data_IF_869110322908
#
_entry.id   IF_869110322908
#
_cell.length_a   1.000
_cell.length_b   1.000
_cell.length_c   1.000
_cell.angle_alpha   90.00
_cell.angle_beta   90.00
_cell.angle_gamma   90.00
#
_symmetry.space_group_name_H-M   'P 1'
#
loop_
_entity.id
_entity.type
_entity.pdbx_description
1 polymer ?
#
# COMPACT_ATOMS: atom_id res chain seq x y z
N UNK A 1 -1.29 8.76 -32.27
CA UNK A 1 -2.29 8.98 -33.09
C UNK A 1 -3.27 10.37 -33.06
N UNK A 2 -3.76 10.55 -31.95
CA UNK A 2 -4.96 11.50 -31.52
C UNK A 2 -4.59 12.56 -32.46
N UNK A 3 -3.41 13.45 -31.84
CA UNK A 3 -2.71 14.99 -32.06
C UNK A 3 -2.01 14.87 -34.02
N UNK A 4 -1.91 13.43 -34.17
CA UNK A 4 -1.50 13.49 -35.83
C UNK A 4 -2.24 12.89 -36.75
N UNK A 5 -3.62 12.80 -36.34
CA UNK A 5 -4.80 12.94 -37.50
C UNK A 5 -5.59 13.65 -37.18
N UNK A 6 -5.56 14.86 -36.04
CA UNK A 6 -6.39 15.92 -35.38
C UNK A 6 -7.35 15.35 -35.06
N UNK A 7 -7.82 14.73 -34.66
CA UNK A 7 -8.93 13.74 -33.57
C UNK A 7 -9.62 14.70 -32.61
N UNK A 8 -10.72 14.56 -32.19
CA UNK A 8 -11.00 14.74 -30.84
C UNK A 8 -11.72 13.50 -30.41
N UNK A 9 -11.35 12.66 -29.17
CA UNK A 9 -12.02 11.73 -28.93
C UNK A 9 -12.84 11.62 -27.62
N UNK A 10 -14.21 11.56 -27.49
CA UNK A 10 -14.72 11.54 -26.22
C UNK A 10 -14.95 10.03 -26.36
N UNK A 11 -14.50 9.19 -25.09
CA UNK A 11 -14.53 8.37 -24.78
C UNK A 11 -15.61 8.18 -22.87
N UNK A 12 -16.01 7.64 -22.54
CA UNK A 12 -16.66 6.95 -21.29
C UNK A 12 -15.95 5.61 -20.89
N UNK A 13 -14.82 5.68 -19.64
CA UNK A 13 -14.52 4.51 -18.62
C UNK A 13 -14.91 4.39 -17.70
N UNK A 14 -14.82 2.97 -17.24
CA UNK A 14 -14.98 2.91 -15.77
C UNK A 14 -14.09 2.63 -15.04
N UNK A 15 -12.93 2.32 -15.42
CA UNK A 15 -11.47 2.62 -14.92
C UNK A 15 -10.79 3.73 -14.62
N UNK A 16 -10.63 4.25 -13.30
CA UNK A 16 -10.21 5.44 -13.44
C UNK A 16 -8.79 5.25 -13.72
N UNK A 17 -7.70 4.28 -13.39
CA UNK A 17 -6.47 4.22 -13.59
C UNK A 17 -6.19 4.51 -15.25
N UNK A 18 -7.13 3.66 -16.28
CA UNK A 18 -6.84 3.77 -17.60
C UNK A 18 -7.56 5.23 -17.60
N UNK A 19 -8.38 6.02 -17.60
CA UNK A 19 -8.77 7.21 -17.59
C UNK A 19 -7.80 8.24 -17.34
N UNK A 20 -6.97 8.19 -15.54
CA UNK A 20 -5.82 8.91 -15.68
C UNK A 20 -5.08 9.23 -16.42
N UNK A 21 -4.65 7.44 -17.36
CA UNK A 21 -3.49 7.69 -18.12
C UNK A 21 -3.29 8.14 -19.49
N UNK A 22 -4.85 7.63 -19.97
CA UNK A 22 -4.91 8.29 -21.53
C UNK A 22 -5.45 9.02 -21.63
N UNK A 23 -5.95 10.04 -20.71
CA UNK A 23 -6.59 11.63 -20.94
C UNK A 23 -6.41 12.69 -21.15
N UNK A 24 -6.29 13.97 -22.13
CA UNK A 24 -5.47 14.79 -21.49
C UNK A 24 -6.57 15.79 -20.78
N UNK A 25 -8.17 15.06 -21.07
CA UNK A 25 -9.25 15.94 -19.80
C UNK A 25 -10.05 14.71 -19.49
N UNK A 26 -10.59 14.75 -18.26
CA UNK A 26 -11.73 14.54 -17.61
C UNK A 26 -12.94 15.40 -17.17
N UNK A 27 -14.31 14.46 -17.34
CA UNK A 27 -15.21 14.81 -17.08
C UNK A 27 -16.17 13.78 -16.09
N UNK A 28 -16.42 14.25 -14.67
CA UNK A 28 -17.02 12.89 -13.71
C UNK A 28 -18.36 13.73 -13.72
N UNK A 29 -19.15 12.34 -13.80
CA UNK A 29 -20.52 12.72 -13.58
C UNK A 29 -20.79 11.57 -12.41
N UNK A 30 -21.84 12.30 -11.67
CA UNK A 30 -22.21 11.49 -10.21
C UNK A 30 -23.69 11.96 -10.23
N UNK A 31 -24.49 11.91 -9.63
CA UNK A 31 -25.64 12.02 -9.44
C UNK A 31 -26.94 12.87 -10.73
N UNK A 32 -26.62 12.35 -11.56
CA UNK A 32 -27.14 13.08 -13.39
C UNK A 32 -26.32 14.33 -13.25
N UNK A 33 -25.64 14.60 -12.78
CA UNK A 33 -24.58 16.27 -12.88
C UNK A 33 -22.96 15.81 -13.30
N UNK A 34 -22.84 17.05 -13.85
CA UNK A 34 -21.10 16.65 -13.99
C UNK A 34 -21.28 17.64 -13.07
N UNK A 35 -20.08 17.10 -12.02
CA UNK A 35 -19.63 16.93 -10.76
C UNK A 35 -18.46 18.47 -10.67
N UNK A 36 -17.52 17.68 -11.58
CA UNK A 36 -15.94 18.15 -11.74
C UNK A 36 -15.26 17.63 -13.48
N UNK A 37 -14.91 18.75 -13.95
CA UNK A 37 -14.08 18.58 -14.79
C UNK A 37 -12.28 19.37 -15.02
N UNK A 38 -11.68 18.83 -15.76
CA UNK A 38 -10.31 19.14 -15.25
C UNK A 38 -9.26 18.19 -16.09
N UNK A 39 -7.96 18.33 -16.22
CA UNK A 39 -6.83 17.50 -16.35
C UNK A 39 -7.19 16.61 -15.05
N UNK A 40 -6.22 15.28 -15.44
CA UNK A 40 -6.41 14.28 -14.54
C UNK A 40 -5.88 14.76 -13.16
N UNK A 41 -4.77 15.65 -13.31
CA UNK A 41 -3.50 15.56 -12.32
C UNK A 41 -4.80 16.65 -10.86
N UNK A 42 -5.54 17.20 -11.36
CA UNK A 42 -6.62 18.38 -10.72
C UNK A 42 -8.06 17.27 -10.07
N UNK A 43 -8.05 16.24 -10.51
CA UNK A 43 -9.26 15.97 -10.77
C UNK A 43 -9.22 14.61 -9.74
N UNK A 44 -7.93 13.78 -10.16
CA UNK A 44 -7.87 12.12 -9.18
C UNK A 44 -7.37 12.57 -7.70
N UNK A 45 -7.71 13.59 -7.17
CA UNK A 45 -7.59 13.16 -5.40
C UNK A 45 -7.96 11.80 -4.93
N UNK A 46 -7.33 12.02 -4.19
CA UNK A 46 -7.37 10.55 -2.89
C UNK A 46 -8.74 10.92 -2.21
N UNK A 47 -9.42 12.29 -2.08
CA UNK A 47 -10.32 12.52 -0.98
C UNK A 47 -11.70 12.52 -2.14
N UNK A 48 -11.38 13.24 -3.56
CA UNK A 48 -12.34 13.27 -4.61
C UNK A 48 -12.86 11.71 -4.56
N UNK A 49 -12.05 10.70 -5.47
CA UNK A 49 -12.04 9.56 -5.60
C UNK A 49 -12.72 8.75 -4.86
N UNK A 50 -12.37 8.74 -3.30
CA UNK A 50 -13.02 8.33 -2.64
C UNK A 50 -14.41 8.77 -2.51
N UNK A 51 -15.53 9.76 -2.40
CA UNK A 51 -16.66 10.35 -2.41
C UNK A 51 -17.35 10.12 -3.81
N UNK A 52 -16.80 10.00 -5.31
CA UNK A 52 -17.44 9.88 -6.12
C UNK A 52 -17.52 8.39 -6.56
N UNK A 53 -16.75 7.32 -5.93
CA UNK A 53 -17.44 6.24 -5.61
C UNK A 53 -18.58 5.40 -4.68
N UNK A 54 -18.45 6.28 -3.60
CA UNK A 54 -18.88 6.20 -2.59
C UNK A 54 -18.67 5.29 -1.55
N UNK A 55 -17.48 4.84 -1.46
CA UNK A 55 -16.18 4.30 -1.26
C UNK A 55 -16.21 4.69 0.27
N UNK A 56 -16.71 4.73 1.55
CA UNK A 56 -17.12 4.68 2.65
C UNK A 56 -15.96 4.29 3.44
N UNK A 57 -15.82 3.57 2.72
CA UNK A 57 -14.14 1.98 3.19
C UNK A 57 -13.55 1.46 2.49
N UNK A 58 -12.36 2.40 2.70
CA UNK A 58 -11.26 1.98 1.72
C UNK A 58 -9.99 3.31 1.59
N UNK A 59 -8.74 3.20 1.23
CA UNK A 59 -8.32 4.51 0.39
C UNK A 59 -7.56 4.67 -1.06
N UNK A 60 -7.98 5.85 -1.47
CA UNK A 60 -7.34 6.11 -2.98
C UNK A 60 -6.00 6.45 -2.89
N UNK A 61 -4.94 6.01 -3.49
CA UNK A 61 -3.23 6.44 -3.80
C UNK A 61 -3.74 7.19 -5.03
N UNK A 62 -3.73 7.94 -4.92
CA UNK A 62 -3.27 9.05 -6.28
C UNK A 62 -2.26 8.84 -6.90
N UNK A 63 -0.87 8.58 -6.08
CA UNK A 63 0.44 8.60 -6.72
C UNK A 63 0.64 7.07 -7.48
N UNK A 64 0.12 6.00 -6.72
CA UNK A 64 -0.11 4.77 -7.86
C UNK A 64 -1.54 4.80 -8.31
N UNK A 65 -2.72 5.36 -8.31
CA UNK A 65 -4.05 4.75 -9.00
C UNK A 65 -4.44 3.93 -8.04
N UNK A 66 -3.67 3.39 -6.70
CA UNK A 66 -4.30 2.03 -6.51
C UNK A 66 -5.67 2.29 -5.04
N UNK A 67 -7.02 1.44 -5.43
CA UNK A 67 -7.81 1.40 -4.23
C UNK A 67 -7.46 0.55 -3.67
N UNK A 68 -7.36 0.62 -2.55
CA UNK A 68 -7.42 -0.64 -1.04
C UNK A 68 -8.27 -0.11 -0.38
N UNK A 69 -8.37 -1.57 -0.09
CA UNK A 69 -9.74 -1.89 0.68
C UNK A 69 -9.54 -1.32 2.92
N UNK A 70 -10.36 -1.44 3.41
CA UNK A 70 -10.07 -0.97 4.66
C UNK A 70 -9.21 -1.73 5.72
N UNK A 71 -8.43 -1.64 6.42
CA UNK A 71 -7.69 -2.27 6.97
C UNK A 71 -8.13 -2.90 8.09
N UNK A 72 -8.09 -4.31 8.22
CA UNK A 72 -8.56 -4.96 9.37
C UNK A 72 -8.56 -4.52 10.91
N UNK A 73 -9.63 -4.15 11.47
CA UNK A 73 -9.64 -3.32 12.76
C UNK A 73 -9.15 -4.53 14.09
N UNK A 74 -8.23 -4.25 15.12
CA UNK A 74 -7.91 -5.10 16.20
C UNK A 74 -6.61 -5.18 16.64
N UNK A 75 -6.23 -6.23 17.49
CA UNK A 75 -4.30 -5.80 17.76
C UNK A 75 -4.10 -6.87 16.83
N UNK A 76 -2.96 -6.69 16.06
CA UNK A 76 -1.80 -7.59 15.46
C UNK A 76 -1.75 -8.75 15.67
N UNK A 77 -1.51 -9.58 14.97
CA UNK A 77 -1.65 -11.02 14.92
C UNK A 77 -0.40 -11.54 14.34
N UNK A 78 -0.32 -10.73 13.70
CA UNK A 78 1.03 -11.45 12.07
C UNK A 78 1.76 -9.96 12.21
N UNK A 79 3.50 -10.20 12.23
CA UNK A 79 4.14 -9.05 11.82
C UNK A 79 4.71 -9.58 10.44
N UNK A 80 4.44 -8.72 9.42
CA UNK A 80 5.05 -8.40 8.00
C UNK A 80 6.30 -8.08 7.84
N UNK A 81 7.70 -8.65 7.75
CA UNK A 81 8.46 -8.35 7.01
C UNK A 81 8.65 -8.25 5.81
N UNK A 82 8.13 -7.19 4.99
CA UNK A 82 7.86 -6.33 3.52
C UNK A 82 9.40 -6.13 2.86
N UNK A 83 9.33 -5.49 1.71
CA UNK A 83 9.80 -4.95 1.05
C UNK A 83 10.28 -5.24 -0.39
N UNK A 84 10.73 -4.52 -1.48
CA UNK A 84 10.32 -4.46 -2.72
C UNK A 84 9.41 -4.91 -3.63
N UNK A 85 8.24 -4.95 -3.11
CA UNK A 85 7.10 -5.59 -3.79
C UNK A 85 6.46 -6.66 -2.98
N UNK A 86 7.39 -7.71 -2.29
CA UNK A 86 7.00 -8.89 -1.89
C UNK A 86 5.86 -9.03 -0.72
N UNK A 87 5.87 -7.90 0.11
CA UNK A 87 4.74 -7.41 0.97
C UNK A 87 3.48 -7.95 0.47
N UNK A 88 3.19 -7.30 -0.84
CA UNK A 88 1.82 -6.74 -1.08
C UNK A 88 1.03 -7.64 -1.48
N UNK A 89 1.04 -9.21 -1.86
CA UNK A 89 -0.07 -10.20 -1.79
C UNK A 89 -0.28 -10.62 -0.99
N UNK A 90 0.68 -10.60 0.02
CA UNK A 90 0.18 -11.03 1.77
C UNK A 90 -0.57 -9.86 2.51
N UNK A 91 -0.16 -8.60 2.58
CA UNK A 91 -0.95 -7.81 3.10
C UNK A 91 -2.78 -7.34 2.62
N UNK A 92 -2.83 -7.80 1.06
CA UNK A 92 -4.18 -7.95 0.70
C UNK A 92 -5.00 -9.32 1.10
N UNK A 93 -4.01 -10.91 0.93
CA UNK A 93 -4.19 -12.34 1.66
C UNK A 93 -4.95 -11.24 3.20
N UNK A 94 -3.55 -11.07 3.85
CA UNK A 94 -4.21 -11.01 5.54
C UNK A 94 -5.64 -10.07 5.37
N UNK A 95 -5.73 -8.93 4.52
CA UNK A 95 -6.97 -7.84 4.47
C UNK A 95 -8.30 -8.97 4.12
N UNK A 96 -8.54 -9.99 3.09
CA UNK A 96 -9.18 -10.35 3.09
C UNK A 96 -9.57 -11.59 3.43
N UNK A 97 -8.64 -12.02 4.56
CA UNK A 97 -9.03 -13.10 5.53
C UNK A 97 -9.31 -11.94 6.76
N UNK A 98 -9.46 -10.51 6.93
CA UNK A 98 -9.86 -9.97 8.38
C UNK A 98 -8.84 -10.19 9.10
N UNK A 99 -7.84 -10.53 8.79
CA UNK A 99 -6.55 -10.52 10.15
C UNK A 99 -5.64 -9.29 9.93
N UNK A 100 -5.79 -8.63 11.54
CA UNK A 100 -4.92 -7.52 11.92
C UNK A 100 -3.53 -7.46 11.52
N UNK A 101 -2.41 -6.58 11.27
CA UNK A 101 -1.25 -7.29 11.14
C UNK A 101 -0.61 -5.93 10.96
N UNK A 102 0.93 -6.14 11.89
CA UNK A 102 1.41 -4.99 11.76
C UNK A 102 2.74 -5.25 10.34
N UNK A 103 3.13 -3.71 10.01
CA UNK A 103 4.81 -4.42 8.40
C UNK A 103 5.20 -3.75 8.94
N UNK A 104 6.92 -3.85 8.86
CA UNK A 104 7.96 -3.24 9.02
C UNK A 104 8.94 -4.17 9.35
N UNK A 105 10.23 -3.75 9.09
CA UNK A 105 10.81 -2.42 8.54
C UNK A 105 10.40 -1.83 7.47
N UNK A 106 9.43 -1.06 6.50
CA UNK A 106 9.58 -0.88 5.29
C UNK A 106 10.07 0.75 5.35
N UNK A 107 11.00 0.83 4.40
CA UNK A 107 11.39 2.45 3.50
C UNK A 107 10.16 3.12 2.99
N UNK A 108 10.19 4.36 3.08
CA UNK A 108 8.76 5.36 2.93
C UNK A 108 8.90 5.19 1.28
N UNK A 109 9.96 5.04 0.11
CA UNK A 109 10.17 4.90 -1.21
C UNK A 109 10.10 3.29 -1.51
N UNK A 110 9.81 2.12 -0.88
CA UNK A 110 9.59 0.95 -1.03
C UNK A 110 7.90 0.92 -1.70
N UNK A 111 7.59 0.38 -2.46
CA UNK A 111 6.24 0.20 -3.26
C UNK A 111 5.47 -0.76 -1.96
N UNK A 112 6.20 -1.71 -1.12
CA UNK A 112 4.90 -1.98 -0.05
C UNK A 112 4.65 -1.03 0.84
N UNK A 113 5.62 -0.07 1.14
CA UNK A 113 4.84 1.11 2.08
C UNK A 113 3.69 1.47 1.95
N UNK A 114 3.27 1.86 0.73
CA UNK A 114 1.45 2.87 0.59
C UNK A 114 1.09 1.74 0.98
N UNK A 115 1.10 0.30 0.58
CA UNK A 115 -0.26 -0.34 0.55
C UNK A 115 0.11 -1.22 1.91
N UNK A 116 0.90 -1.06 2.89
CA UNK A 116 0.65 -1.30 3.89
C UNK A 116 0.35 -0.17 5.00
N UNK A 117 0.61 0.82 4.45
CA UNK A 117 0.08 1.76 5.12
C UNK A 117 -1.26 2.06 5.04
N UNK A 118 -2.21 1.37 3.72
CA UNK A 118 -3.18 1.61 3.57
C UNK A 118 -4.14 0.13 4.47
N UNK A 119 -3.22 -0.65 4.55
CA UNK A 119 -4.18 -2.26 4.69
C UNK A 119 -3.86 -2.61 6.13
N UNK A 120 -2.57 -2.28 6.57
CA UNK A 120 -1.68 -2.40 8.16
C UNK A 120 -2.28 -1.48 9.37
N UNK A 121 -2.33 -2.60 10.23
CA UNK A 121 -2.84 -1.68 11.62
C UNK A 121 -1.99 -0.54 12.00
N UNK A 122 -0.74 -0.66 11.92
CA UNK A 122 0.09 -0.17 11.90
C UNK A 122 1.42 -0.76 10.78
N UNK A 123 1.96 0.57 10.46
CA UNK A 123 3.55 0.12 9.77
C UNK A 123 4.81 1.09 10.45
N UNK A 124 5.50 0.64 10.49
CA UNK A 124 7.03 0.46 10.80
C UNK A 124 7.75 1.46 9.65
N UNK A 125 7.69 2.42 9.60
CA UNK A 125 8.39 3.14 8.69
C UNK A 125 9.94 3.64 9.01
N UNK A 126 10.50 3.77 8.21
CA UNK A 126 12.24 4.13 8.20
C UNK A 126 12.19 5.37 6.59
N UNK A 127 12.94 6.22 6.80
CA UNK A 127 13.61 6.97 6.04
C UNK A 127 14.12 6.77 4.81
N UNK A 128 13.33 7.05 3.48
CA UNK A 128 13.85 6.49 1.89
C UNK A 128 15.60 6.88 2.30
N UNK A 129 16.14 5.82 1.46
CA UNK A 129 17.53 5.74 0.82
C UNK A 129 18.30 6.13 2.78
N UNK A 130 18.12 5.25 3.54
CA UNK A 130 19.11 5.28 4.43
C UNK A 130 18.59 3.94 5.05
N UNK A 131 19.87 3.13 5.55
CA UNK A 131 19.69 1.93 6.28
C UNK A 131 18.73 1.93 7.39
N UNK A 132 17.90 0.67 7.87
CA UNK A 132 17.38 0.88 9.31
C UNK A 132 17.72 1.51 10.62
N UNK A 133 17.31 2.55 11.13
CA UNK A 133 18.12 3.20 12.22
C UNK A 133 17.99 1.81 13.35
N UNK A 134 18.69 2.50 14.64
CA UNK A 134 18.25 1.66 16.14
C UNK A 134 16.56 1.68 16.47
N UNK A 135 16.56 2.77 16.54
CA UNK A 135 14.78 3.19 16.68
C UNK A 135 13.57 2.71 15.89
N UNK A 136 14.21 3.00 14.40
CA UNK A 136 13.26 1.99 13.53
C UNK A 136 13.01 0.22 13.96
N UNK A 137 14.19 -0.58 14.68
CA UNK A 137 14.25 -1.62 14.30
C UNK A 137 14.07 -1.82 15.94
N UNK A 138 13.80 -0.87 16.79
CA UNK A 138 14.24 -1.13 17.96
C UNK A 138 12.08 -1.10 18.24
N UNK A 139 11.28 -0.65 17.62
CA UNK A 139 10.22 -0.32 17.67
C UNK A 139 9.66 -1.66 16.59
N UNK A 140 10.29 -2.14 15.63
CA UNK A 140 9.93 -3.10 15.40
C UNK A 140 10.34 -4.62 16.15
N UNK A 141 11.35 -4.79 16.61
CA UNK A 141 11.54 -5.74 17.58
C UNK A 141 10.16 -5.71 18.46
N UNK A 142 9.82 -4.55 19.13
CA UNK A 142 8.84 -4.87 20.57
C UNK A 142 7.52 -4.90 19.90
N UNK A 143 7.15 -4.53 18.66
CA UNK A 143 5.97 -5.02 17.83
C UNK A 143 5.84 -6.44 17.47
N UNK A 144 7.10 -6.90 16.93
CA UNK A 144 7.41 -8.06 16.45
C UNK A 144 7.06 -9.15 17.47
N UNK A 145 7.61 -8.76 19.13
CA UNK A 145 7.08 -10.25 20.19
C UNK A 145 5.61 -9.86 20.25
N UNK A 146 5.16 -8.62 20.65
CA UNK A 146 3.43 -8.62 20.38
C UNK A 146 2.63 -9.19 19.73
N UNK A 147 3.01 -9.71 18.17
CA UNK A 147 2.25 -10.34 17.49
C UNK A 147 2.96 -12.35 17.64
N UNK A 148 1.69 -12.88 17.81
CA UNK A 148 2.11 -14.30 17.79
C UNK A 148 2.65 -15.15 16.66
N UNK A 149 2.55 -14.37 15.19
CA UNK A 149 3.44 -14.97 14.00
C UNK A 149 4.11 -14.02 13.61
N UNK A 150 5.17 -14.76 12.68
CA UNK A 150 5.65 -13.49 12.11
C UNK A 150 6.45 -14.00 10.82
N UNK A 151 5.97 -13.35 9.50
CA UNK A 151 5.82 -13.48 7.70
C UNK A 151 6.90 -12.73 7.41
N UNK A 152 7.98 -13.67 6.87
CA UNK A 152 9.19 -12.81 6.03
C UNK A 152 8.58 -13.24 4.58
N UNK A 153 8.73 -12.22 3.88
CA UNK A 153 8.13 -12.19 2.74
C UNK A 153 9.99 -11.89 1.58
N UNK A 154 10.81 -11.62 2.11
CA UNK A 154 11.86 -11.11 1.52
C UNK A 154 12.65 -12.75 1.85
N UNK A 155 13.46 -12.49 0.44
CA UNK A 155 14.59 -13.65 0.49
C UNK A 155 16.29 -13.28 0.24
N UNK A 156 16.23 -12.48 0.24
CA UNK A 156 17.23 -11.67 -0.42
C UNK A 156 17.12 -10.17 0.77
N UNK A 157 18.30 -10.18 1.22
CA UNK A 157 18.61 -8.90 2.18
C UNK A 157 20.03 -8.04 1.87
N UNK A 158 19.79 -6.79 1.06
CA UNK A 158 21.07 -5.78 0.97
C UNK A 158 21.13 -5.07 2.04
N UNK A 159 21.80 -4.24 1.70
CA UNK A 159 23.02 -3.00 2.99
C UNK A 159 21.79 -2.33 3.48
N UNK A 160 20.81 -1.98 2.73
CA UNK A 160 19.46 -1.15 3.26
C UNK A 160 18.09 -1.47 4.30
N UNK A 161 18.13 -2.83 3.93
CA UNK A 161 17.56 -3.76 4.85
C UNK A 161 17.81 -4.48 5.56
N UNK A 162 19.40 -4.78 6.01
CA UNK A 162 20.52 -5.69 6.76
C UNK A 162 19.64 -5.87 8.32
N UNK A 163 18.59 -5.08 8.79
CA UNK A 163 18.42 -5.27 9.88
C UNK A 163 16.88 -5.83 10.03
N UNK A 164 16.01 -5.97 9.28
CA UNK A 164 15.07 -6.68 8.75
C UNK A 164 15.59 -8.39 8.99
N UNK A 165 16.79 -8.50 8.06
CA UNK A 165 17.67 -9.81 8.01
C UNK A 165 17.37 -10.18 9.66
N UNK A 166 18.26 -9.27 11.04
CA UNK A 166 17.83 -9.05 12.27
C UNK A 166 17.08 -9.78 12.43
N UNK A 167 15.68 -8.93 12.10
CA UNK A 167 14.30 -9.46 12.73
C UNK A 167 13.73 -10.59 12.48
N UNK A 168 14.29 -11.01 11.18
CA UNK A 168 14.10 -12.57 10.64
C UNK A 168 14.48 -13.55 11.70
N UNK A 169 15.88 -13.23 11.68
CA UNK A 169 16.56 -14.57 12.67
C UNK A 169 15.73 -13.97 14.05
N UNK A 170 15.36 -13.07 14.74
CA UNK A 170 15.10 -12.76 16.29
C UNK A 170 13.91 -13.98 15.94
N UNK A 171 12.93 -13.59 14.94
CA UNK A 171 11.81 -14.54 14.97
C UNK A 171 11.70 -16.11 15.04
N UNK A 172 12.84 -16.47 13.71
CA UNK A 172 12.98 -17.91 13.60
C UNK A 172 14.13 -18.34 15.21
N UNK A 173 14.48 -17.75 16.06
CA UNK A 173 15.05 -17.76 17.30
C UNK A 173 13.86 -18.24 18.37
N UNK A 174 12.75 -17.04 18.02
CA UNK A 174 11.21 -17.01 18.90
C UNK A 174 10.34 -18.40 18.46
N UNK A 175 10.62 -19.22 17.68
CA UNK A 175 9.64 -19.93 16.72
C UNK A 175 8.71 -19.33 16.48
N UNK A 176 8.76 -18.23 16.09
CA UNK A 176 7.59 -17.55 15.81
C UNK A 176 7.40 -16.82 14.10
N UNK A 177 8.89 -17.16 13.79
CA UNK A 177 8.75 -17.00 11.94
C UNK A 177 7.95 -18.78 11.31
N UNK A 178 6.86 -17.72 10.49
CA UNK A 178 6.44 -18.95 9.53
C UNK A 178 6.37 -18.29 8.26
N UNK A 179 6.40 -20.05 7.05
CA UNK A 179 6.36 -19.58 5.43
C UNK A 179 4.66 -19.66 4.79
N UNK A 180 3.63 -19.71 5.92
CA UNK A 180 2.48 -19.78 5.51
C UNK A 180 1.44 -19.08 6.78
N UNK A 181 0.12 -18.89 6.11
CA UNK A 181 -1.16 -17.84 6.38
C UNK A 181 -1.65 -18.99 7.07
#
# INVERSE_FOLDING_TARGET
MVRQRQLAVVMSLHELDLAQKVSDYVVCVHNNAIERYGPPEEIFTSDYIMELYGATRGSYNADFGCLEMEPARGKPEIFVIGGGGSGIPVYRQLQRRGIPFTAGVLQENDVDYPVAKALAVEVIGERSFEPIGESAFARAAARMKTCGKVLCCLREFGTMNGKNRELMELAKKAGTLTDSL
#
